data_IF_854536522096
#
_entry.id   IF_854536522096
#
_cell.length_a   1.000
_cell.length_b   1.000
_cell.length_c   1.000
_cell.angle_alpha   90.00
_cell.angle_beta   90.00
_cell.angle_gamma   90.00
#
_symmetry.space_group_name_H-M   'P 1'
#
loop_
_entity.id
_entity.type
_entity.pdbx_description
1 polymer ?
#
# COMPACT_ATOMS: atom_id res chain seq x y z
N UNK A 1 5.32 -7.56 3.25
CA UNK A 1 4.43 -8.18 2.35
C UNK A 1 3.31 -8.86 2.49
N UNK A 2 2.21 -8.66 2.35
CA UNK A 2 1.27 -9.48 2.93
C UNK A 2 1.46 -10.94 2.06
N UNK A 3 -0.04 -11.92 2.53
CA UNK A 3 0.69 -13.19 1.76
C UNK A 3 -0.37 -13.37 0.55
N UNK A 4 -1.21 -12.32 -0.18
CA UNK A 4 -2.26 -12.42 -1.03
C UNK A 4 -2.09 -13.30 -1.92
N UNK A 5 -2.79 -13.89 -2.69
CA UNK A 5 -2.61 -15.08 -3.41
C UNK A 5 -1.94 -15.03 -4.82
N UNK A 6 -1.73 -13.17 -5.09
CA UNK A 6 -1.36 -12.41 -6.59
C UNK A 6 0.03 -12.23 -6.34
N UNK A 7 0.56 -12.18 -4.85
CA UNK A 7 1.75 -12.01 -4.61
C UNK A 7 2.50 -13.76 -4.65
N UNK A 8 3.00 -13.58 -5.76
CA UNK A 8 3.11 -15.32 -6.15
C UNK A 8 4.78 -15.52 -5.47
N UNK A 9 4.96 -15.49 -3.97
CA UNK A 9 5.68 -15.40 -3.18
C UNK A 9 7.30 -16.35 -3.45
N UNK A 10 7.03 -17.39 -4.02
CA UNK A 10 8.16 -18.21 -4.20
C UNK A 10 8.74 -17.71 -5.75
N UNK A 11 8.37 -16.53 -6.44
CA UNK A 11 8.70 -16.05 -7.32
C UNK A 11 9.01 -14.73 -7.01
N UNK A 12 8.43 -14.13 -6.34
CA UNK A 12 9.55 -12.54 -5.31
C UNK A 12 10.33 -13.35 -4.87
N UNK A 13 10.32 -14.07 -4.55
CA UNK A 13 11.87 -14.65 -3.17
C UNK A 13 12.71 -14.79 -4.32
N UNK A 14 12.96 -15.32 -5.33
CA UNK A 14 13.55 -15.44 -6.19
C UNK A 14 14.52 -14.60 -6.96
N UNK A 15 13.10 -13.33 -7.86
CA UNK A 15 13.47 -11.74 -8.27
C UNK A 15 14.09 -10.92 -6.85
N UNK A 16 13.68 -11.29 -5.56
CA UNK A 16 14.31 -10.51 -4.09
C UNK A 16 15.69 -10.87 -4.32
N UNK A 17 16.07 -12.27 -3.92
CA UNK A 17 17.56 -12.31 -4.16
C UNK A 17 18.74 -12.47 -5.28
N UNK A 18 18.14 -12.55 -6.47
CA UNK A 18 18.56 -12.12 -7.87
C UNK A 18 19.17 -10.36 -7.39
N UNK A 19 18.15 -9.28 -7.01
CA UNK A 19 18.49 -8.20 -6.85
C UNK A 19 19.11 -7.89 -5.41
N UNK A 20 19.55 -8.95 -4.33
CA UNK A 20 19.63 -8.47 -3.01
C UNK A 20 18.91 -7.92 -2.39
N UNK A 21 17.69 -7.93 -2.20
CA UNK A 21 16.43 -7.68 -1.58
C UNK A 21 16.08 -8.93 -0.74
N UNK A 22 15.56 -8.65 0.71
CA UNK A 22 15.28 -9.37 1.34
C UNK A 22 13.60 -9.19 1.57
N UNK A 23 12.84 -10.59 1.17
CA UNK A 23 11.33 -10.39 1.06
C UNK A 23 11.04 -10.78 2.52
N UNK A 24 10.28 -10.03 3.58
CA UNK A 24 9.47 -10.09 4.36
C UNK A 24 7.75 -10.31 4.71
N UNK A 25 8.11 -11.91 4.52
CA UNK A 25 6.39 -11.88 4.72
C UNK A 25 5.53 -11.56 5.82
N UNK A 26 4.43 -11.01 5.19
CA UNK A 26 3.46 -11.05 7.15
C UNK A 26 3.12 -12.50 7.65
N UNK A 27 2.89 -12.38 9.15
CA UNK A 27 2.07 -13.18 9.88
C UNK A 27 0.40 -13.28 8.90
N UNK A 28 -0.22 -14.36 8.92
CA UNK A 28 -1.76 -14.03 8.33
C UNK A 28 -2.49 -13.65 9.17
N UNK A 29 -3.44 -12.94 8.53
CA UNK A 29 -4.18 -11.77 9.38
C UNK A 29 -3.95 -10.63 10.00
N UNK A 30 -2.27 -10.44 9.76
CA UNK A 30 -1.36 -9.30 10.66
C UNK A 30 -1.81 -8.07 10.28
N UNK A 31 -2.42 -7.20 10.10
CA UNK A 31 -2.71 -5.52 8.91
C UNK A 31 -1.90 -4.63 9.89
N UNK A 32 -1.92 -5.07 11.44
CA UNK A 32 -1.59 -4.40 12.36
C UNK A 32 0.42 -4.06 11.70
N UNK A 33 1.12 -5.20 11.02
CA UNK A 33 2.53 -5.27 10.75
C UNK A 33 2.38 -4.37 9.74
N UNK A 34 1.53 -3.98 8.46
CA UNK A 34 1.63 -3.48 7.49
C UNK A 34 1.79 -1.76 7.92
N UNK A 35 2.86 -1.12 7.11
CA UNK A 35 2.95 0.06 7.52
C UNK A 35 2.02 0.84 6.53
N UNK A 36 2.05 0.30 5.24
CA UNK A 36 0.98 0.96 4.53
C UNK A 36 -0.52 0.98 4.31
N UNK A 37 -0.89 0.53 5.80
CA UNK A 37 -2.12 0.15 6.64
C UNK A 37 -2.32 1.74 7.09
N UNK A 38 -1.55 2.39 7.98
CA UNK A 38 -1.14 3.70 8.39
C UNK A 38 -1.48 4.72 7.12
N UNK A 39 -0.72 4.77 6.39
CA UNK A 39 -1.07 5.29 5.07
C UNK A 39 -2.37 5.24 4.11
N UNK A 40 -3.06 4.38 3.98
CA UNK A 40 -4.58 4.21 3.68
C UNK A 40 -5.51 4.87 4.40
N UNK A 41 -4.98 4.66 6.28
CA UNK A 41 -6.42 5.51 7.03
C UNK A 41 -6.08 6.73 6.96
N UNK A 42 -5.03 7.58 6.46
CA UNK A 42 -4.61 8.57 6.59
C UNK A 42 -5.52 9.23 4.85
N UNK A 43 -5.47 8.47 3.51
CA UNK A 43 -5.89 8.86 2.64
C UNK A 43 -6.81 8.54 2.61
N UNK A 44 -7.63 7.80 2.84
CA UNK A 44 -9.06 7.82 3.12
C UNK A 44 -9.67 8.92 4.02
N UNK A 45 -9.46 9.56 5.33
CA UNK A 45 -9.18 10.28 5.42
C UNK A 45 -9.41 11.63 5.26
N UNK A 46 -8.59 11.81 3.63
CA UNK A 46 -8.34 13.12 3.72
C UNK A 46 -9.21 12.90 2.06
N UNK A 47 -9.04 11.61 1.16
CA UNK A 47 -10.18 11.96 0.30
C UNK A 47 -11.94 12.36 0.85
N UNK A 48 -12.33 12.10 2.04
CA UNK A 48 -13.51 12.10 2.36
C UNK A 48 -13.94 13.38 2.60
N UNK A 49 -12.86 14.27 2.55
CA UNK A 49 -13.10 15.49 3.32
C UNK A 49 -13.26 16.44 1.49
N UNK A 50 -12.08 16.14 0.41
CA UNK A 50 -11.79 16.80 -0.66
C UNK A 50 -12.87 15.94 -2.27
N UNK A 51 -13.14 14.67 -1.70
CA UNK A 51 -13.95 14.52 -3.18
C UNK A 51 -15.08 15.01 -3.43
N UNK A 52 -15.69 15.94 -2.55
CA UNK A 52 -16.66 16.31 -3.37
C UNK A 52 -16.49 17.62 -4.34
N UNK A 53 -15.24 18.01 -3.74
CA UNK A 53 -15.03 19.44 -4.68
C UNK A 53 -13.94 18.95 -6.01
N UNK A 54 -13.20 17.68 -5.74
CA UNK A 54 -12.54 17.33 -7.05
C UNK A 54 -13.44 17.21 -8.41
N UNK A 55 -12.94 17.16 -9.46
CA UNK A 55 -13.49 16.58 -10.64
C UNK A 55 -13.57 15.08 -10.99
N UNK A 56 -11.96 14.27 -10.53
CA UNK A 56 -11.26 13.25 -10.54
C UNK A 56 -11.28 12.81 -8.78
N UNK A 57 -11.53 11.10 -8.84
CA UNK A 57 -11.31 10.76 -7.79
C UNK A 57 -9.11 10.82 -7.71
N UNK A 58 -8.48 10.69 -8.96
CA UNK A 58 -6.92 11.19 -9.14
C UNK A 58 -6.78 12.30 -8.53
N UNK A 59 -7.52 13.54 -8.81
CA UNK A 59 -6.92 14.77 -9.05
C UNK A 59 -7.14 14.63 -6.91
N UNK A 60 -8.53 14.30 -6.57
CA UNK A 60 -8.32 14.18 -5.11
C UNK A 60 -7.64 13.55 -4.23
N UNK A 61 -6.67 12.02 -4.82
CA UNK A 61 -5.76 11.54 -4.88
C UNK A 61 -4.90 11.90 -4.70
N UNK A 62 -4.44 13.28 -5.32
CA UNK A 62 -3.13 13.59 -5.68
C UNK A 62 -3.00 15.13 -4.40
N UNK A 63 -4.21 15.01 -4.62
CA UNK A 63 -3.55 16.41 -3.68
C UNK A 63 -3.43 16.15 -1.57
N UNK A 64 -3.62 14.65 -1.37
CA UNK A 64 -3.14 14.17 -0.44
C UNK A 64 -1.25 14.00 -0.03
N UNK A 65 -1.00 14.62 1.10
CA UNK A 65 0.18 15.06 1.33
C UNK A 65 1.08 13.76 1.98
N UNK A 66 0.26 12.10 1.42
CA UNK A 66 0.75 11.14 1.50
C UNK A 66 1.63 10.52 0.12
N UNK A 67 1.88 11.95 -0.89
CA UNK A 67 2.63 11.66 -1.82
C UNK A 67 3.76 12.78 -2.24
N UNK A 68 3.67 13.73 -1.26
CA UNK A 68 4.76 14.49 -1.38
C UNK A 68 5.90 14.23 -0.46
#
# INVERSE_FOLDING_TARGET
MDNARFHRMGKLELLCEEFGYKLLPLPPYSPEYNPIEKTWAHIKKHLKKVLPSCNTFYEALLSCSCFN
#
